data_IF_259487991468
#
_entry.id   IF_259487991468
#
_cell.length_a   1.000
_cell.length_b   1.000
_cell.length_c   1.000
_cell.angle_alpha   90.00
_cell.angle_beta   90.00
_cell.angle_gamma   90.00
#
_symmetry.space_group_name_H-M   'P 1'
#
loop_
_entity.id
_entity.type
_entity.pdbx_description
1 polymer ?
#
# COMPACT_ATOMS: atom_id res chain seq x y z
N UNK A 1 -2.84 4.40 5.98
CA UNK A 1 -3.97 4.91 4.85
C UNK A 1 -3.30 3.84 3.82
N UNK A 2 -4.38 3.59 3.20
CA UNK A 2 -4.00 2.31 1.79
C UNK A 2 -3.07 3.28 0.58
N UNK A 3 -2.93 2.83 -0.11
CA UNK A 3 -1.58 2.93 -0.78
C UNK A 3 -1.70 3.31 -2.36
N UNK A 4 -2.67 2.82 -2.83
CA UNK A 4 -3.59 3.18 -3.91
C UNK A 4 -3.07 4.23 -5.25
N UNK A 5 -2.54 5.60 -4.66
CA UNK A 5 -2.18 6.28 -5.21
C UNK A 5 -0.41 6.79 -4.64
N UNK A 6 0.28 5.90 -4.38
CA UNK A 6 1.13 6.27 -3.72
C UNK A 6 0.89 7.13 -2.50
N UNK A 7 -0.17 7.54 -2.25
CA UNK A 7 0.18 8.95 -0.98
C UNK A 7 -0.27 8.22 0.00
N UNK A 8 -0.02 6.93 0.48
CA UNK A 8 0.14 6.19 2.16
C UNK A 8 0.93 7.60 2.80
N UNK A 9 1.94 6.93 2.54
CA UNK A 9 2.96 7.73 3.64
C UNK A 9 2.50 9.34 3.62
N UNK A 10 2.61 9.98 2.67
CA UNK A 10 2.42 11.23 2.36
C UNK A 10 0.86 11.90 3.69
N UNK A 11 -0.30 11.50 3.19
CA UNK A 11 -1.48 11.76 3.67
C UNK A 11 -1.04 10.94 5.46
N UNK A 12 -0.58 9.78 5.91
CA UNK A 12 -0.36 9.87 7.10
C UNK A 12 0.90 10.99 7.74
N UNK A 13 1.86 11.48 7.09
CA UNK A 13 2.78 12.39 7.66
C UNK A 13 1.98 13.76 8.23
N UNK A 14 1.29 14.00 6.79
CA UNK A 14 -0.08 15.20 7.16
C UNK A 14 -0.95 15.16 8.38
N UNK A 15 -1.46 13.81 8.38
CA UNK A 15 -2.63 14.08 9.42
C UNK A 15 -1.67 13.68 10.85
N UNK A 16 -0.76 13.10 11.00
CA UNK A 16 0.50 13.23 12.33
C UNK A 16 0.59 14.52 12.59
N UNK A 17 0.63 15.37 11.70
CA UNK A 17 0.78 16.72 11.56
C UNK A 17 -0.69 18.06 12.17
N UNK A 18 -1.42 17.28 12.23
CA UNK A 18 -2.78 18.06 12.66
C UNK A 18 -3.32 17.23 13.76
N UNK A 19 -2.55 16.50 14.12
CA UNK A 19 -2.57 15.82 15.92
C UNK A 19 -3.49 14.79 15.74
N UNK A 20 -3.52 13.78 14.78
CA UNK A 20 -4.37 12.51 15.33
C UNK A 20 -3.51 11.83 16.04
N UNK A 21 -3.89 10.80 17.08
CA UNK A 21 -2.90 10.22 18.14
C UNK A 21 -2.93 8.66 17.36
N UNK A 22 -3.34 7.75 16.63
CA UNK A 22 -3.27 7.12 15.96
C UNK A 22 -2.77 7.04 14.37
N UNK A 23 -1.69 6.45 14.30
CA UNK A 23 -1.32 6.35 12.93
C UNK A 23 -1.10 4.70 12.75
N UNK A 24 -1.56 4.09 11.64
CA UNK A 24 -1.76 2.55 11.24
C UNK A 24 -1.18 2.91 9.79
N UNK A 25 0.45 1.57 9.89
CA UNK A 25 1.14 1.42 9.13
C UNK A 25 1.66 -0.26 9.35
N UNK A 26 1.97 -0.75 8.15
CA UNK A 26 2.61 -1.85 8.51
C UNK A 26 4.07 -2.15 7.27
N UNK A 27 5.03 -3.46 7.93
CA UNK A 27 6.13 -3.66 7.37
C UNK A 27 6.01 -3.75 5.63
N UNK A 28 6.99 -3.18 5.30
CA UNK A 28 6.66 -3.41 3.49
C UNK A 28 5.62 -3.06 2.81
N UNK A 29 5.00 -2.14 3.59
CA UNK A 29 3.35 -1.59 3.32
C UNK A 29 2.69 -2.93 2.98
N UNK A 30 2.82 -4.04 3.74
CA UNK A 30 1.92 -4.99 3.39
C UNK A 30 0.38 -5.05 3.85
N UNK A 31 -0.66 -5.18 2.56
CA UNK A 31 -1.75 -5.23 2.73
C UNK A 31 -2.47 -6.07 1.29
N UNK A 32 -3.63 -5.93 1.65
CA UNK A 32 -4.50 -6.52 -0.38
C UNK A 32 -4.03 -5.17 -0.92
N UNK A 33 -4.11 -5.47 -1.66
CA UNK A 33 -3.87 -4.44 -3.29
C UNK A 33 -2.80 -3.93 -3.23
N UNK A 34 -2.81 -2.54 -3.69
CA UNK A 34 -1.78 -1.64 -3.54
C UNK A 34 -0.90 -1.36 -2.22
N UNK A 35 -1.54 -2.19 -0.85
CA UNK A 35 -0.89 -1.96 0.32
C UNK A 35 -1.34 -0.95 0.98
N UNK A 36 -0.51 -0.64 2.38
CA UNK A 36 -0.73 0.37 3.16
C UNK A 36 1.09 1.31 3.15
N UNK A 37 0.19 2.28 4.29
CA UNK A 37 2.32 2.87 4.96
C UNK A 37 2.82 1.94 5.07
N UNK A 38 4.21 2.22 4.46
CA UNK A 38 5.35 1.43 5.15
C UNK A 38 6.10 2.06 6.35
N UNK A 39 5.34 0.63 7.32
CA UNK A 39 6.23 0.94 8.28
C UNK A 39 7.72 1.86 8.74
N UNK A 40 8.43 1.05 8.12
CA UNK A 40 9.81 1.47 7.60
C UNK A 40 9.81 2.95 7.67
N UNK A 41 9.28 3.22 6.17
CA UNK A 41 9.07 4.68 6.36
C UNK A 41 8.38 5.41 7.29
N UNK A 42 7.70 5.49 8.05
CA UNK A 42 6.95 5.99 8.69
C UNK A 42 7.96 6.21 9.86
N UNK A 43 8.61 5.38 10.37
CA UNK A 43 9.68 5.61 11.95
C UNK A 43 10.95 5.84 11.26
N UNK A 44 11.14 6.13 9.94
CA UNK A 44 12.57 6.43 10.04
C UNK A 44 12.24 8.05 9.67
N UNK A 45 10.72 8.68 8.88
CA UNK A 45 10.02 9.84 9.68
C UNK A 45 9.95 10.65 11.09
N UNK A 46 9.52 9.94 12.12
CA UNK A 46 9.36 10.53 13.08
C UNK A 46 10.77 10.54 14.14
N UNK A 47 11.02 12.03 14.91
CA UNK A 47 11.85 12.63 15.23
C UNK A 47 12.83 11.43 16.53
N UNK A 48 11.18 10.92 17.27
CA UNK A 48 11.65 10.28 18.60
C UNK A 48 10.52 9.46 18.96
N UNK A 49 10.52 8.07 17.67
CA UNK A 49 9.43 7.61 17.68
C UNK A 49 9.86 6.12 19.08
N UNK A 50 9.28 5.93 19.78
CA UNK A 50 8.70 5.02 20.87
C UNK A 50 9.44 3.68 20.64
N UNK A 51 9.31 3.20 19.06
CA UNK A 51 9.74 2.05 18.66
C UNK A 51 11.03 2.52 17.98
N UNK A 52 12.54 1.16 17.82
CA UNK A 52 13.45 1.33 17.46
C UNK A 52 13.59 0.86 15.93
N UNK A 53 14.15 1.53 15.28
CA UNK A 53 14.05 1.57 13.74
C UNK A 53 15.03 0.20 13.35
N UNK A 54 16.15 -0.04 14.41
CA UNK A 54 16.78 -1.08 13.58
C UNK A 54 16.16 -2.83 14.02
N UNK A 55 15.21 -2.72 14.73
CA UNK A 55 14.23 -3.87 15.21
C UNK A 55 12.98 -3.66 14.33
N UNK A 56 12.93 -2.81 13.48
CA UNK A 56 12.18 -2.80 12.12
C UNK A 56 12.65 -3.64 11.27
N UNK A 57 14.27 -2.81 11.08
CA UNK A 57 15.17 -3.76 9.99
C UNK A 57 15.16 -5.06 9.71
N UNK A 58 15.21 -6.00 11.53
CA UNK A 58 15.35 -6.99 11.64
C UNK A 58 13.70 -8.50 11.41
N UNK A 59 12.65 -7.34 11.61
CA UNK A 59 11.86 -8.09 11.26
C UNK A 59 11.60 -8.42 9.57
N UNK A 60 12.11 -7.50 8.95
CA UNK A 60 12.30 -7.26 7.59
C UNK A 60 12.66 -8.20 6.68
N UNK A 61 13.79 -8.32 7.45
CA UNK A 61 14.96 -9.16 6.69
C UNK A 61 14.43 -10.67 7.23
N UNK A 62 13.72 -11.08 8.44
CA UNK A 62 13.82 -12.15 8.85
C UNK A 62 11.99 -12.38 8.83
N UNK A 63 11.67 -11.92 8.35
CA UNK A 63 9.53 -12.65 7.95
C UNK A 63 9.25 -11.81 6.52
N UNK A 64 9.67 -10.37 6.20
CA UNK A 64 8.69 -10.23 5.10
C UNK A 64 9.75 -10.53 3.90
N UNK A 65 11.16 -10.71 3.75
CA UNK A 65 11.78 -11.28 2.71
C UNK A 65 11.65 -12.76 2.18
N UNK A 66 11.13 -13.71 3.67
CA UNK A 66 10.62 -15.10 3.08
C UNK A 66 9.36 -14.97 2.16
N UNK A 67 8.15 -13.94 2.93
CA UNK A 67 7.19 -13.62 2.26
C UNK A 67 7.43 -13.67 0.60
N UNK A 68 7.93 -12.47 0.36
CA UNK A 68 8.32 -12.13 -1.16
C UNK A 68 8.99 -13.17 -1.82
N UNK A 69 10.17 -14.24 -1.38
CA UNK A 69 10.57 -15.50 -2.08
C UNK A 69 9.64 -16.53 -1.77
N UNK A 70 8.40 -16.48 -0.98
CA UNK A 70 7.36 -17.38 -1.33
C UNK A 70 6.33 -17.10 -2.69
N UNK A 71 6.66 -15.74 -2.95
CA UNK A 71 5.32 -15.38 -4.22
C UNK A 71 4.27 -14.76 -3.85
N UNK A 72 4.37 -14.30 -2.51
CA UNK A 72 3.00 -13.43 -2.20
C UNK A 72 3.38 -11.88 -1.97
N UNK A 73 2.38 -11.79 -3.39
CA UNK A 73 2.38 -10.59 -3.58
C UNK A 73 1.40 -9.52 -2.93
N UNK A 74 1.90 -8.44 -2.81
CA UNK A 74 1.03 -6.96 -2.47
C UNK A 74 1.78 -5.80 -3.49
N UNK A 75 1.73 -4.73 -3.32
CA UNK A 75 2.12 -3.20 -3.79
C UNK A 75 1.31 -2.78 -4.66
N UNK A 76 1.88 -1.73 -4.82
CA UNK A 76 1.16 -0.55 -5.82
C UNK A 76 1.26 -1.05 -7.01
N UNK A 77 -0.03 -0.88 -8.16
CA UNK A 77 0.42 -1.05 -9.73
C UNK A 77 -0.78 -0.77 -10.23
N UNK A 78 -1.20 -0.81 -11.51
CA UNK A 78 -1.51 0.35 -12.24
C UNK A 78 -3.42 0.00 -12.32
N UNK A 79 -3.54 -1.25 -12.14
CA UNK A 79 -4.82 -1.27 -12.09
C UNK A 79 -5.43 -0.80 -10.32
N UNK A 80 -4.53 -1.10 -9.42
CA UNK A 80 -4.50 -0.44 -8.14
C UNK A 80 -4.54 1.20 -8.33
N UNK A 81 -3.93 1.84 -8.74
CA UNK A 81 -4.26 2.92 -9.68
C UNK A 81 -5.42 3.36 -10.19
N UNK A 82 -5.96 2.88 -10.83
CA UNK A 82 -7.36 3.19 -11.68
C UNK A 82 -8.30 3.08 -10.28
N UNK A 83 -8.93 1.83 -9.97
CA UNK A 83 -9.78 1.80 -8.91
C UNK A 83 -9.55 2.68 -7.54
N UNK A 84 -8.06 3.35 -7.45
CA UNK A 84 -8.53 4.38 -6.43
C UNK A 84 -8.56 5.92 -6.77
N UNK A 85 -8.36 6.05 -8.53
CA UNK A 85 -8.63 6.97 -9.21
C UNK A 85 -9.71 7.49 -9.15
N UNK A 86 -10.67 6.50 -9.41
CA UNK A 86 -11.84 6.09 -9.66
C UNK A 86 -13.11 5.87 -8.44
N UNK A 87 -12.27 6.02 -6.99
CA UNK A 87 -12.98 5.96 -5.88
C UNK A 87 -13.71 4.81 -5.95
N UNK A 88 -13.14 3.20 -6.43
CA UNK A 88 -13.80 2.44 -6.09
C UNK A 88 -13.27 1.40 -5.35
N UNK A 89 -13.86 0.34 -4.62
CA UNK A 89 -13.72 -0.67 -4.30
C UNK A 89 -12.38 -1.59 -4.74
N UNK A 90 -11.13 -1.68 -4.36
CA UNK A 90 -10.28 -2.78 -5.30
C UNK A 90 -10.63 -4.02 -6.01
N UNK A 91 -11.34 -4.42 -5.63
CA UNK A 91 -12.18 -5.95 -5.70
C UNK A 91 -11.78 -5.65 -7.91
N UNK A 92 -12.30 -5.03 -8.42
CA UNK A 92 -11.91 -5.38 -9.96
C UNK A 92 -10.59 -5.05 -9.94
N UNK A 93 -8.97 -4.31 -9.61
CA UNK A 93 -7.40 -4.38 -9.63
C UNK A 93 -7.70 -5.56 -9.42
N UNK A 94 -7.89 -6.49 -8.27
CA UNK A 94 -7.48 -7.84 -7.95
C UNK A 94 -7.62 -8.35 -8.85
N UNK A 95 -8.55 -8.43 -9.38
CA UNK A 95 -9.73 -10.26 -10.03
C UNK A 95 -8.37 -9.69 -12.01
N UNK A 96 -8.16 -8.39 -11.76
CA UNK A 96 -7.23 -8.04 -13.06
C UNK A 96 -6.14 -8.57 -13.23
N UNK A 97 -5.27 -8.48 -11.75
CA UNK A 97 -3.63 -8.39 -11.39
C UNK A 97 -3.96 -10.24 -11.73
N UNK A 98 -5.07 -11.12 -10.48
CA UNK A 98 -4.97 -12.03 -11.02
C UNK A 98 -4.96 -13.31 -12.37
N UNK A 99 -5.90 -12.77 -13.00
CA UNK A 99 -5.89 -12.65 -14.60
C UNK A 99 -4.93 -11.98 -15.23
N UNK A 100 -4.02 -11.45 -14.97
CA UNK A 100 -2.42 -11.55 -15.37
C UNK A 100 -2.69 -10.36 -16.52
N UNK A 101 -3.98 -9.84 -16.50
CA UNK A 101 -4.48 -9.14 -17.64
C UNK A 101 -3.12 -7.47 -17.78
N UNK A 102 -2.78 -7.33 -19.07
CA UNK A 102 -2.05 -6.28 -19.01
C UNK A 102 -2.85 -4.64 -20.84
N UNK A 103 -4.06 -4.84 -20.48
CA UNK A 103 -4.85 -4.10 -21.10
C UNK A 103 -5.26 -3.06 -20.57
N UNK A 104 -4.35 -2.46 -19.36
CA UNK A 104 -5.33 -1.33 -18.85
C UNK A 104 -6.03 0.22 -19.27
N UNK A 105 -5.88 0.26 -20.46
CA UNK A 105 -6.80 1.38 -20.79
C UNK A 105 -8.62 0.62 -21.20
N UNK A 106 -8.83 -1.10 -21.57
CA UNK A 106 -9.67 -1.52 -21.66
C UNK A 106 -10.54 -1.65 -20.20
N UNK A 107 -9.46 -2.22 -19.07
CA UNK A 107 -10.07 -1.99 -17.99
C UNK A 107 -10.12 -0.72 -17.38
N UNK A 108 -9.39 0.16 -17.64
CA UNK A 108 -10.47 1.26 -17.09
C UNK A 108 -11.93 1.69 -17.81
N UNK A 109 -12.07 1.74 -19.28
CA UNK A 109 -13.55 1.42 -19.80
C UNK A 109 -14.25 0.66 -19.11
N UNK A 110 -14.28 -0.48 -18.73
CA UNK A 110 -14.53 -1.51 -17.71
C UNK A 110 -15.38 -0.77 -16.61
N UNK A 111 -14.51 -0.59 -15.96
CA UNK A 111 -14.40 0.03 -14.32
C UNK A 111 -14.62 1.44 -14.32
N UNK A 112 -14.93 2.29 -15.21
CA UNK A 112 -15.44 3.20 -15.63
C UNK A 112 -17.32 3.35 -16.04
N UNK A 113 -17.58 2.55 -16.72
CA UNK A 113 -18.43 1.98 -17.55
C UNK A 113 -20.14 1.86 -16.23
N UNK A 114 -19.34 1.41 -14.87
CA UNK A 114 -20.02 1.02 -14.02
C UNK A 114 -20.33 2.18 -12.99
N UNK A 115 -20.12 3.23 -13.18
CA UNK A 115 -20.80 4.71 -12.44
C UNK A 115 -22.34 4.90 -13.18
#
# INVERSE_FOLDING_TARGET
>A
AHNNQQLAFANTIEACGDGVDWLDATYSGMGRGAGNCFMENLLAFLKNPKYKFYETLKFIEKYMLQLKKDGVVWGYDVPYLVTGYLNQHPRAAMAFSKEKRLDYSDFYNEVSAQE
#
